data_IF_904215044936
#
_entry.id   IF_904215044936
#
_cell.length_a   1.000
_cell.length_b   1.000
_cell.length_c   1.000
_cell.angle_alpha   90.00
_cell.angle_beta   90.00
_cell.angle_gamma   90.00
#
_symmetry.space_group_name_H-M   'P 1'
#
loop_
_entity.id
_entity.type
_entity.pdbx_description
1 polymer ?
#
# COMPACT_ATOMS: atom_id res chain seq x y z
N UNK A 1 -14.27 6.76 18.85
CA UNK A 1 -14.67 6.36 18.98
C UNK A 1 -15.14 6.55 20.24
N UNK A 2 -16.35 7.06 20.64
CA UNK A 2 -17.42 7.58 22.14
C UNK A 2 -17.53 6.03 22.49
N UNK A 3 -16.67 5.40 23.19
CA UNK A 3 -17.48 3.73 24.05
C UNK A 3 -18.55 4.18 24.67
N UNK A 4 -19.63 3.81 23.96
CA UNK A 4 -20.99 3.68 24.83
C UNK A 4 -20.87 2.72 25.88
N UNK A 5 -22.07 3.28 27.25
CA UNK A 5 -21.24 2.97 28.15
C UNK A 5 -22.45 2.08 28.40
N UNK A 6 -22.37 0.75 27.91
CA UNK A 6 -24.25 -0.26 27.49
C UNK A 6 -24.65 -0.29 29.17
N UNK A 7 -24.88 0.20 29.94
CA UNK A 7 -25.22 0.10 31.33
C UNK A 7 -25.90 -1.62 32.07
N UNK A 8 -26.82 -1.96 30.86
CA UNK A 8 -26.84 -3.48 31.12
C UNK A 8 -25.93 -4.58 31.42
N UNK A 9 -25.13 -4.47 29.88
CA UNK A 9 -23.35 -4.81 29.92
C UNK A 9 -22.71 -4.72 31.23
N UNK A 10 -21.88 -3.76 31.92
CA UNK A 10 -21.58 -2.98 33.01
C UNK A 10 -22.49 -3.72 34.20
N UNK A 11 -24.47 -3.79 34.16
CA UNK A 11 -24.33 -4.15 35.21
C UNK A 11 -24.50 -5.78 35.62
N UNK A 12 -24.09 -6.21 34.33
CA UNK A 12 -24.04 -8.33 34.26
C UNK A 12 -23.13 -8.36 34.61
N UNK A 13 -21.76 -7.61 33.87
CA UNK A 13 -20.46 -7.92 34.49
C UNK A 13 -20.16 -7.67 36.09
N UNK A 14 -20.84 -6.80 36.55
CA UNK A 14 -20.85 -6.15 38.03
C UNK A 14 -21.77 -7.31 38.53
N UNK A 15 -22.48 -7.84 38.48
CA UNK A 15 -23.36 -8.98 38.89
C UNK A 15 -23.23 -10.23 39.08
N UNK A 16 -21.72 -10.63 37.83
CA UNK A 16 -21.51 -11.59 37.73
C UNK A 16 -19.90 -11.58 38.53
N UNK A 17 -19.09 -10.53 38.88
CA UNK A 17 -18.14 -10.27 39.33
C UNK A 17 -18.09 -10.07 40.95
N UNK A 18 -19.30 -9.77 41.53
CA UNK A 18 -19.79 -8.82 43.50
C UNK A 18 -20.59 -9.56 43.54
N UNK A 19 -21.94 -9.70 42.86
CA UNK A 19 -23.05 -10.42 43.12
C UNK A 19 -22.84 -11.74 44.20
N UNK A 20 -23.88 -11.87 45.15
CA UNK A 20 -23.68 -13.26 45.62
C UNK A 20 -22.37 -13.34 46.22
N UNK A 21 -21.64 -12.55 46.76
CA UNK A 21 -20.10 -12.31 47.17
C UNK A 21 -19.24 -12.95 46.32
N UNK A 22 -19.11 -12.36 45.53
CA UNK A 22 -18.20 -12.60 43.62
C UNK A 22 -18.31 -14.32 43.95
N UNK A 23 -19.19 -15.44 44.45
CA UNK A 23 -18.57 -17.19 43.30
C UNK A 23 -18.65 -17.32 42.18
N UNK A 24 -19.55 -16.26 41.33
CA UNK A 24 -19.22 -16.26 39.75
C UNK A 24 -18.21 -15.67 39.38
N UNK A 25 -17.02 -15.07 40.15
CA UNK A 25 -16.23 -14.01 38.99
C UNK A 25 -14.99 -14.93 38.71
N UNK A 26 -14.71 -16.02 39.37
CA UNK A 26 -13.86 -17.48 38.86
C UNK A 26 -14.64 -18.19 36.96
N UNK A 27 -15.80 -18.50 37.46
CA UNK A 27 -16.36 -18.75 36.66
C UNK A 27 -16.32 -18.00 35.08
N UNK A 28 -16.88 -16.82 35.84
CA UNK A 28 -16.74 -15.53 34.28
C UNK A 28 -15.32 -15.49 33.78
N UNK A 29 -14.35 -16.04 34.36
CA UNK A 29 -13.00 -15.78 33.72
C UNK A 29 -12.13 -17.28 33.01
N UNK A 30 -12.93 -18.19 33.57
CA UNK A 30 -13.16 -19.36 32.52
C UNK A 30 -13.85 -19.45 31.46
N UNK A 31 -15.02 -18.73 31.46
CA UNK A 31 -15.77 -18.84 30.56
C UNK A 31 -14.46 -18.14 28.99
N UNK A 32 -14.72 -16.67 29.88
CA UNK A 32 -13.61 -15.84 28.20
C UNK A 32 -12.13 -16.58 28.28
N UNK A 33 -11.58 -17.21 29.04
CA UNK A 33 -10.54 -17.63 28.74
C UNK A 33 -10.77 -18.69 27.67
N UNK A 34 -11.77 -19.61 28.27
CA UNK A 34 -12.42 -21.17 27.37
C UNK A 34 -13.06 -21.07 26.17
N UNK A 35 -13.40 -19.19 25.92
CA UNK A 35 -14.51 -19.31 24.47
C UNK A 35 -13.74 -19.28 23.22
N UNK A 36 -14.34 -20.66 23.07
CA UNK A 36 -13.17 -20.51 21.16
C UNK A 36 -14.60 -20.35 20.11
N UNK A 37 -15.69 -20.06 20.26
CA UNK A 37 -16.12 -19.87 19.17
C UNK A 37 -17.16 -21.06 18.62
N UNK A 38 -16.43 -21.82 18.93
CA UNK A 38 -16.83 -23.86 18.27
C UNK A 38 -17.89 -24.46 19.10
N UNK A 39 -18.18 -24.19 20.52
CA UNK A 39 -19.36 -24.66 21.00
C UNK A 39 -20.31 -23.80 20.94
N UNK A 40 -21.59 -24.46 21.17
CA UNK A 40 -23.44 -23.52 21.05
C UNK A 40 -23.04 -23.13 22.24
N UNK A 41 -23.33 -21.27 22.53
CA UNK A 41 -23.18 -20.71 23.07
C UNK A 41 -23.97 -20.95 24.56
N UNK A 42 -24.88 -21.82 24.86
CA UNK A 42 -25.31 -22.82 26.21
C UNK A 42 -24.59 -24.00 26.33
N UNK A 43 -24.32 -24.25 26.01
CA UNK A 43 -23.49 -25.65 26.23
C UNK A 43 -22.15 -24.96 27.31
N UNK A 44 -21.66 -24.08 26.17
CA UNK A 44 -20.12 -23.62 26.82
C UNK A 44 -20.66 -22.21 27.99
N UNK A 45 -21.65 -21.95 28.48
CA UNK A 45 -22.13 -21.04 29.22
C UNK A 45 -22.41 -22.08 30.70
N UNK A 46 -23.37 -23.24 29.99
CA UNK A 46 -23.35 -24.26 31.37
C UNK A 46 -22.48 -24.90 32.25
N UNK A 47 -21.40 -24.97 31.29
CA UNK A 47 -20.19 -25.46 31.78
C UNK A 47 -19.22 -24.88 32.30
N UNK A 48 -19.39 -23.43 32.32
CA UNK A 48 -18.84 -22.32 33.13
C UNK A 48 -19.24 -22.51 34.23
N UNK A 49 -20.35 -22.10 34.57
CA UNK A 49 -21.40 -21.82 35.35
C UNK A 49 -22.28 -23.07 36.26
N UNK A 50 -21.86 -23.72 35.85
CA UNK A 50 -23.08 -25.02 36.39
C UNK A 50 -24.49 -24.14 36.77
N UNK A 51 -24.99 -23.24 35.69
CA UNK A 51 -26.01 -23.06 35.96
C UNK A 51 -26.94 -22.66 34.31
N UNK A 52 -27.85 -22.07 33.97
CA UNK A 52 -28.58 -22.47 33.36
C UNK A 52 -28.81 -20.18 32.72
N UNK A 53 -28.68 -20.19 31.89
CA UNK A 53 -28.72 -18.96 31.11
C UNK A 53 -30.26 -18.44 32.27
N UNK A 54 -31.36 -18.84 32.48
CA UNK A 54 -32.64 -18.09 32.72
C UNK A 54 -32.56 -18.17 34.27
N UNK A 55 -31.50 -19.04 34.96
CA UNK A 55 -31.56 -18.82 36.50
C UNK A 55 -29.91 -17.99 36.66
N UNK A 56 -29.54 -17.38 35.67
CA UNK A 56 -28.49 -16.52 36.35
C UNK A 56 -29.17 -15.06 35.59
N UNK A 57 -30.18 -15.07 34.67
CA UNK A 57 -30.66 -13.92 34.51
C UNK A 57 -31.83 -13.89 35.51
N UNK A 58 -32.62 -14.47 36.35
CA UNK A 58 -33.71 -14.66 37.26
C UNK A 58 -32.35 -13.77 38.50
N UNK A 59 -31.13 -14.01 39.02
CA UNK A 59 -31.18 -13.77 40.07
C UNK A 59 -30.30 -12.29 39.19
N UNK A 60 -29.83 -12.11 38.36
CA UNK A 60 -29.38 -10.72 37.44
C UNK A 60 -30.59 -9.62 38.07
N UNK A 61 -32.15 -10.02 37.37
CA UNK A 61 -33.25 -9.42 37.73
C UNK A 61 -33.51 -8.87 39.07
N UNK A 62 -33.03 -9.86 40.07
CA UNK A 62 -33.16 -9.41 41.43
C UNK A 62 -32.05 -8.58 41.58
N UNK A 63 -30.56 -8.82 41.58
CA UNK A 63 -29.72 -7.95 41.81
C UNK A 63 -29.78 -6.36 41.33
N UNK A 64 -29.82 -6.34 39.85
CA UNK A 64 -30.84 -5.31 39.66
C UNK A 64 -31.91 -4.19 40.83
N UNK A 65 -33.07 -4.88 40.71
CA UNK A 65 -34.04 -4.34 41.34
C UNK A 65 -33.91 -3.95 42.72
N UNK A 66 -32.90 -4.52 43.78
CA UNK A 66 -32.35 -3.69 45.10
C UNK A 66 -32.05 -2.53 44.59
N UNK A 67 -31.50 -2.06 43.81
CA UNK A 67 -30.83 -0.53 43.45
C UNK A 67 -29.74 -0.20 43.72
N UNK A 68 -29.10 -0.90 44.58
CA UNK A 68 -27.78 -0.99 45.25
C UNK A 68 -26.64 -2.11 45.37
N UNK A 69 -25.69 -1.04 44.37
CA UNK A 69 -24.60 -2.37 44.14
C UNK A 69 -23.16 -2.40 45.27
N UNK A 70 -22.80 -3.47 44.53
CA UNK A 70 -21.80 -4.52 45.71
C UNK A 70 -20.42 -3.03 45.56
N UNK A 71 -19.76 -2.33 46.14
CA UNK A 71 -18.91 -1.61 46.01
C UNK A 71 -17.20 -2.19 46.22
N UNK A 72 -15.95 -2.13 45.51
CA UNK A 72 -15.32 -2.53 46.29
C UNK A 72 -13.79 -1.18 46.54
N UNK A 73 -13.64 -1.59 47.65
CA UNK A 73 -12.45 -0.23 47.86
C UNK A 73 -11.33 -0.65 47.59
N UNK A 74 -10.44 -0.09 46.71
CA UNK A 74 -9.02 -0.34 46.49
C UNK A 74 -8.66 0.88 46.85
N UNK A 75 -7.49 0.64 47.77
CA UNK A 75 -6.42 2.29 47.49
C UNK A 75 -5.25 1.22 46.43
N UNK A 76 -4.95 2.59 45.98
CA UNK A 76 -3.46 2.70 44.70
C UNK A 76 -2.36 3.45 45.43
N UNK A 77 -1.55 2.77 45.17
CA UNK A 77 -0.20 3.63 45.42
C UNK A 77 -0.09 4.61 45.32
N UNK A 78 -0.42 5.00 43.70
CA UNK A 78 -0.20 5.92 43.28
C UNK A 78 -1.88 6.61 42.99
N UNK A 79 -1.91 8.17 43.39
CA UNK A 79 -3.00 9.33 43.06
C UNK A 79 -3.60 8.84 42.06
N UNK A 80 -5.00 8.06 41.80
CA UNK A 80 -6.04 8.09 40.36
C UNK A 80 -6.32 9.24 40.18
N UNK A 81 -5.66 10.04 39.30
CA UNK A 81 -6.37 11.34 38.38
C UNK A 81 -7.24 10.73 37.41
N UNK A 82 -8.56 11.10 37.98
CA UNK A 82 -9.70 11.02 37.23
C UNK A 82 -9.43 12.48 36.19
N UNK A 83 -9.76 12.11 34.72
CA UNK A 83 -9.52 12.74 33.59
C UNK A 83 -11.52 13.69 33.41
N UNK A 84 -10.89 15.00 35.02
CA UNK A 84 -11.86 15.91 34.57
C UNK A 84 -12.13 16.68 33.52
N UNK A 85 -11.17 16.65 32.42
CA UNK A 85 -12.23 17.13 31.32
C UNK A 85 -13.43 16.66 30.10
N UNK A 86 -13.53 15.42 30.94
CA UNK A 86 -14.72 14.82 30.21
C UNK A 86 -15.88 15.10 30.37
N UNK A 87 -16.38 16.04 29.55
CA UNK A 87 -17.94 16.18 29.79
C UNK A 87 -19.03 15.69 29.16
N UNK A 88 -19.80 15.58 29.70
CA UNK A 88 -21.17 15.04 29.53
C UNK A 88 -21.71 16.05 28.63
N UNK A 89 -22.70 15.94 27.70
CA UNK A 89 -23.82 16.37 27.14
C UNK A 89 -24.97 15.54 27.15
N UNK A 90 -26.13 15.86 26.55
CA UNK A 90 -26.76 15.30 26.49
C UNK A 90 -27.09 14.85 25.21
N UNK A 91 -27.12 13.23 24.71
CA UNK A 91 -27.31 12.78 23.36
C UNK A 91 -28.64 13.57 22.60
N UNK A 92 -28.70 13.69 21.84
CA UNK A 92 -29.45 14.15 20.77
C UNK A 92 -30.48 12.82 20.33
N UNK A 93 -31.81 13.05 19.99
CA UNK A 93 -32.49 12.04 19.45
C UNK A 93 -32.58 11.17 18.29
N UNK A 94 -31.11 11.93 17.56
CA UNK A 94 -31.30 11.58 16.29
C UNK A 94 -29.59 10.35 16.70
N UNK A 95 -28.91 10.97 17.28
CA UNK A 95 -27.56 10.10 18.09
C UNK A 95 -28.16 8.70 18.77
N UNK A 96 -29.37 8.68 19.62
CA UNK A 96 -29.97 7.46 20.32
C UNK A 96 -30.32 6.26 19.54
N UNK A 97 -31.13 6.93 18.38
CA UNK A 97 -32.12 6.38 17.54
C UNK A 97 -30.64 5.57 16.82
N UNK A 98 -29.55 6.36 15.97
CA UNK A 98 -28.38 5.60 15.26
C UNK A 98 -28.07 4.62 16.21
N UNK A 99 -27.56 4.62 17.15
CA UNK A 99 -26.73 4.11 18.09
C UNK A 99 -27.63 2.76 18.90
N UNK A 100 -28.67 2.69 18.63
CA UNK A 100 -29.57 1.55 19.03
C UNK A 100 -30.03 0.89 18.35
N UNK A 101 -30.01 1.84 16.83
CA UNK A 101 -30.45 0.85 15.53
C UNK A 101 -28.58 0.31 15.19
N UNK A 102 -27.66 0.71 15.22
CA UNK A 102 -26.29 0.31 15.22
C UNK A 102 -26.52 -0.83 16.44
N UNK A 103 -26.35 -1.02 17.19
CA UNK A 103 -26.42 -1.97 18.71
C UNK A 103 -27.34 -2.71 18.17
N UNK A 104 -28.78 -2.91 18.19
CA UNK A 104 -29.39 -4.15 17.35
C UNK A 104 -28.84 -4.88 16.45
N UNK A 105 -28.68 -4.14 15.48
CA UNK A 105 -28.14 -4.80 14.15
C UNK A 105 -26.69 -5.19 14.30
N UNK A 106 -26.05 -4.86 14.82
CA UNK A 106 -24.89 -5.80 15.53
C UNK A 106 -25.07 -7.15 16.39
N UNK A 107 -25.96 -7.02 16.87
CA UNK A 107 -26.42 -8.38 17.94
C UNK A 107 -27.19 -9.37 16.91
N UNK A 108 -27.26 -8.89 15.55
CA UNK A 108 -28.01 -9.95 14.36
C UNK A 108 -29.60 -9.64 14.35
N UNK A 109 -30.26 -8.47 15.40
CA UNK A 109 -31.69 -8.62 15.34
C UNK A 109 -32.13 -7.14 14.82
N UNK A 110 -31.53 -7.37 13.15
CA UNK A 110 -31.67 -6.44 12.21
C UNK A 110 -33.46 -5.75 12.14
N UNK A 111 -34.20 -6.89 12.22
CA UNK A 111 -35.47 -6.57 11.90
C UNK A 111 -36.24 -5.80 12.89
N UNK A 112 -35.49 -5.38 14.42
CA UNK A 112 -35.75 -5.12 15.59
C UNK A 112 -35.41 -3.43 15.29
N UNK A 113 -34.05 -2.97 14.14
CA UNK A 113 -33.00 -2.28 14.24
C UNK A 113 -33.68 -0.99 12.99
N UNK A 114 -34.49 -2.06 12.10
CA UNK A 114 -35.09 -1.29 11.19
C UNK A 114 -35.62 -0.14 11.50
N UNK A 115 -36.95 -0.06 12.55
CA UNK A 115 -37.95 0.99 13.08
C UNK A 115 -36.95 2.06 13.87
N UNK A 116 -35.91 2.33 14.18
CA UNK A 116 -35.39 3.30 14.74
C UNK A 116 -34.72 4.20 13.41
N UNK A 117 -33.80 3.20 12.11
CA UNK A 117 -33.56 3.93 10.66
C UNK A 117 -34.50 4.69 10.26
N UNK A 118 -35.54 3.96 10.22
CA UNK A 118 -37.04 4.54 9.50
C UNK A 118 -37.16 5.62 10.38
N UNK A 119 -37.38 5.94 11.18
CA UNK A 119 -37.70 7.06 12.56
C UNK A 119 -36.66 8.40 11.84
N UNK A 120 -35.23 7.93 11.81
CA UNK A 120 -34.35 8.39 11.19
C UNK A 120 -34.14 9.44 10.43
N UNK A 121 -34.87 8.53 9.24
CA UNK A 121 -35.06 8.76 7.93
C UNK A 121 -36.68 9.78 7.95
N UNK A 122 -37.64 9.28 8.33
CA UNK A 122 -38.79 10.05 8.30
C UNK A 122 -38.62 11.37 9.29
N UNK A 123 -37.92 11.32 10.00
CA UNK A 123 -37.59 13.35 10.94
C UNK A 123 -36.31 13.54 9.89
N UNK A 124 -35.44 13.00 9.43
CA UNK A 124 -34.52 13.99 8.01
C UNK A 124 -33.98 12.93 7.15
N UNK A 125 -34.22 13.06 6.26
CA UNK A 125 -34.49 12.09 4.97
C UNK A 125 -32.67 12.56 4.66
N UNK A 126 -32.24 13.42 5.01
CA UNK A 126 -30.87 13.67 5.10
C UNK A 126 -29.64 13.62 6.02
N UNK A 127 -30.28 13.12 7.09
CA UNK A 127 -29.73 12.73 8.16
C UNK A 127 -28.23 12.29 8.24
N UNK A 128 -27.13 13.26 8.00
CA UNK A 128 -25.79 12.54 7.32
C UNK A 128 -25.42 11.45 8.39
N UNK A 129 -25.93 11.23 10.64
CA UNK A 129 -25.39 10.07 10.88
C UNK A 129 -26.28 8.82 10.77
N UNK A 130 -27.54 9.18 9.72
CA UNK A 130 -28.17 8.19 9.82
C UNK A 130 -27.52 6.89 8.99
N UNK A 131 -26.72 7.75 7.16
CA UNK A 131 -26.32 7.35 6.43
C UNK A 131 -24.90 7.58 6.69
N UNK A 132 -24.29 7.82 7.61
CA UNK A 132 -22.91 7.14 7.91
C UNK A 132 -23.30 6.11 8.51
N UNK A 133 -23.80 5.74 10.02
CA UNK A 133 -24.34 4.13 10.49
C UNK A 133 -24.77 3.28 9.30
N UNK A 134 -25.94 3.70 9.18
CA UNK A 134 -26.14 2.43 7.64
C UNK A 134 -25.47 1.83 6.62
N UNK A 135 -24.76 3.01 6.20
CA UNK A 135 -23.50 2.62 5.16
C UNK A 135 -22.13 1.80 6.24
N UNK A 136 -21.70 2.03 7.45
CA UNK A 136 -20.93 0.89 8.10
C UNK A 136 -21.72 0.06 8.51
N UNK A 137 -23.03 -0.63 8.35
CA UNK A 137 -23.17 -1.56 9.38
C UNK A 137 -23.43 -2.23 7.82
N UNK A 138 -24.54 -1.98 6.35
CA UNK A 138 -24.08 -2.50 5.34
C UNK A 138 -22.95 -3.17 4.79
N UNK A 139 -22.10 -2.14 5.02
CA UNK A 139 -20.75 -2.40 4.57
C UNK A 139 -19.93 -4.26 5.47
N UNK A 140 -20.48 -3.95 6.33
CA UNK A 140 -19.79 -5.10 7.47
C UNK A 140 -20.89 -6.27 7.48
N UNK A 141 -22.12 -6.22 6.64
CA UNK A 141 -22.81 -7.48 6.01
C UNK A 141 -22.61 -7.77 4.80
N UNK A 142 -21.75 -7.38 4.32
CA UNK A 142 -21.06 -6.99 2.88
C UNK A 142 -22.16 -6.55 1.94
N UNK A 143 -23.07 -5.87 2.20
CA UNK A 143 -24.20 -5.18 1.40
C UNK A 143 -23.25 -4.02 0.91
N UNK A 144 -22.60 -3.86 -0.07
CA UNK A 144 -21.51 -3.27 -0.60
C UNK A 144 -22.03 -2.29 -1.32
N UNK A 145 -22.88 -2.87 -1.99
CA UNK A 145 -23.69 -1.56 -2.93
C UNK A 145 -24.74 -0.66 -2.10
N UNK A 146 -25.25 -1.26 -1.14
CA UNK A 146 -26.41 0.01 -0.61
C UNK A 146 -25.13 0.84 0.70
N UNK A 147 -24.09 -0.11 1.05
CA UNK A 147 -23.13 0.75 1.68
C UNK A 147 -22.34 1.81 1.36
N UNK A 148 -21.97 1.72 -0.57
CA UNK A 148 -21.46 2.65 -1.30
C UNK A 148 -22.83 4.11 -1.11
N UNK A 149 -23.96 3.22 -1.39
CA UNK A 149 -24.89 4.61 -1.42
C UNK A 149 -25.27 5.34 -0.32
N UNK A 150 -25.15 4.68 0.83
CA UNK A 150 -25.47 5.54 2.18
C UNK A 150 -24.14 6.36 2.65
N UNK A 151 -23.21 5.83 2.18
CA UNK A 151 -21.45 6.36 2.43
C UNK A 151 -21.47 7.34 1.52
N UNK A 152 -21.77 7.36 0.11
CA UNK A 152 -21.54 8.51 -0.55
C UNK A 152 -22.57 9.62 -0.24
N UNK A 153 -23.86 9.14 0.30
CA UNK A 153 -24.38 10.53 1.00
C UNK A 153 -24.17 11.49 1.66
N UNK A 154 -23.53 10.24 2.93
CA UNK A 154 -22.89 10.79 4.09
C UNK A 154 -21.59 11.74 3.72
N UNK A 155 -21.12 11.38 2.80
CA UNK A 155 -19.77 12.36 2.75
C UNK A 155 -19.92 13.45 1.81
N UNK A 156 -21.22 13.48 0.92
CA UNK A 156 -21.57 14.07 0.00
C UNK A 156 -22.29 15.48 1.42
N UNK A 157 -22.96 14.81 2.23
CA UNK A 157 -23.61 15.94 3.82
C UNK A 157 -22.47 16.40 4.35
N UNK A 158 -20.84 15.93 4.30
CA UNK A 158 -20.07 16.51 5.24
C UNK A 158 -19.29 15.99 6.19
N UNK A 159 -20.08 14.28 6.49
CA UNK A 159 -19.46 14.36 7.30
C UNK A 159 -18.42 14.11 7.94
N UNK A 160 -18.39 14.39 9.57
CA UNK A 160 -17.07 14.73 10.43
C UNK A 160 -16.61 13.32 11.19
N UNK A 161 -16.92 11.97 10.38
CA UNK A 161 -17.05 10.46 11.08
C UNK A 161 -16.24 10.27 10.22
N UNK A 162 -14.88 9.81 10.49
CA UNK A 162 -13.86 9.67 9.68
C UNK A 162 -13.51 8.39 8.91
N UNK A 163 -15.13 7.32 9.50
CA UNK A 163 -15.18 6.14 9.44
C UNK A 163 -16.13 5.85 8.14
N UNK A 164 -17.13 7.08 8.15
CA UNK A 164 -17.60 7.11 6.76
C UNK A 164 -16.83 7.59 5.31
N UNK A 165 -16.20 8.60 5.71
CA UNK A 165 -15.07 8.65 4.58
C UNK A 165 -13.85 7.11 4.21
N UNK A 166 -13.99 6.01 5.03
CA UNK A 166 -12.61 5.39 4.92
C UNK A 166 -13.65 4.20 4.90
N UNK A 167 -14.99 4.21 5.20
CA UNK A 167 -15.60 2.55 4.64
C UNK A 167 -15.95 3.27 3.15
N UNK A 168 -16.54 4.32 2.71
CA UNK A 168 -16.73 5.15 1.41
C UNK A 168 -15.39 4.36 0.46
N UNK A 169 -14.19 4.85 0.62
CA UNK A 169 -13.13 4.42 -0.07
C UNK A 169 -13.19 2.77 -0.35
N UNK A 170 -13.34 1.97 0.75
CA UNK A 170 -13.62 0.62 0.62
C UNK A 170 -14.81 0.00 -0.07
N UNK A 171 -15.64 0.58 -0.11
CA UNK A 171 -17.19 0.28 -1.04
C UNK A 171 -16.77 0.56 -2.44
N UNK A 172 -16.15 1.72 -2.62
CA UNK A 172 -15.71 2.12 -4.18
C UNK A 172 -14.99 0.63 -4.66
N UNK A 173 -13.62 0.73 -3.74
CA UNK A 173 -12.52 -0.62 -4.21
C UNK A 173 -13.80 -1.67 -4.46
N UNK A 174 -15.21 -2.51 -3.57
CA UNK A 174 -15.24 -3.66 -4.24
C UNK A 174 -16.23 -3.95 -5.21
N UNK A 175 -17.04 -2.20 -5.50
CA UNK A 175 -17.65 -1.99 -6.78
C UNK A 175 -16.34 -2.37 -7.91
N UNK A 176 -15.21 -1.81 -7.93
CA UNK A 176 -14.40 -2.26 -9.14
C UNK A 176 -13.66 -3.55 -8.79
N UNK A 177 -14.04 -4.32 -8.50
CA UNK A 177 -13.15 -5.98 -8.19
C UNK A 177 -14.66 -6.84 -9.25
N UNK A 178 -15.39 -6.72 -9.43
CA UNK A 178 -16.88 -7.21 -9.60
C UNK A 178 -17.37 -7.88 -8.92
N UNK A 179 -16.98 -7.99 -7.66
CA UNK A 179 -17.77 -8.95 -6.43
C UNK A 179 -16.31 -10.12 -6.08
N UNK A 180 -15.86 -10.29 -7.01
CA UNK A 180 -14.12 -10.90 -7.21
C UNK A 180 -13.22 -11.10 -6.04
N UNK A 181 -13.35 -9.88 -5.00
CA UNK A 181 -11.82 -9.48 -4.18
C UNK A 181 -10.62 -9.55 -5.10
N UNK A 182 -10.31 -9.70 -6.50
CA UNK A 182 -9.23 -9.71 -6.97
C UNK A 182 -9.55 -8.29 -7.79
N UNK A 183 -9.08 -7.27 -7.74
CA UNK A 183 -8.35 -6.06 -8.27
C UNK A 183 -6.84 -6.23 -9.01
N UNK A 184 -7.32 -6.14 -10.49
CA UNK A 184 -5.61 -6.22 -10.87
C UNK A 184 -5.43 -4.52 -11.66
N UNK A 185 -6.46 -3.73 -11.58
CA UNK A 185 -6.02 -2.14 -11.85
C UNK A 185 -7.48 -1.44 -10.99
N UNK A 186 -7.16 -0.29 -11.18
CA UNK A 186 -8.20 0.46 -10.26
C UNK A 186 -8.85 1.82 -11.39
N UNK A 187 -9.71 1.77 -11.77
CA UNK A 187 -10.41 2.85 -12.64
C UNK A 187 -9.65 4.07 -12.49
N UNK A 188 -8.69 5.16 -13.17
CA UNK A 188 -9.06 6.16 -12.93
C UNK A 188 -10.39 7.16 -11.87
N UNK A 189 -11.07 7.17 -12.44
CA UNK A 189 -12.39 7.89 -11.27
C UNK A 189 -12.33 7.20 -10.30
N UNK A 190 -12.11 5.77 -9.93
CA UNK A 190 -12.40 5.50 -9.03
C UNK A 190 -11.27 5.68 -8.27
N UNK A 191 -10.09 5.77 -8.65
CA UNK A 191 -9.06 6.05 -7.71
C UNK A 191 -8.91 7.58 -6.78
N UNK A 192 -9.27 8.29 -7.82
CA UNK A 192 -9.09 9.61 -7.40
C UNK A 192 -10.69 10.03 -6.36
N UNK A 193 -11.70 9.01 -6.61
CA UNK A 193 -12.75 9.42 -5.62
C UNK A 193 -12.29 8.61 -4.48
N UNK A 194 -11.43 7.37 -4.48
CA UNK A 194 -10.86 7.05 -3.15
C UNK A 194 -9.90 7.96 -2.60
N UNK A 195 -8.68 8.18 -3.35
CA UNK A 195 -7.63 9.13 -2.75
C UNK A 195 -8.46 10.25 -1.89
N UNK A 196 -9.72 11.27 -2.94
CA UNK A 196 -10.25 12.03 -1.94
C UNK A 196 -10.83 11.43 -0.49
N UNK A 197 -11.10 10.46 -0.37
CA UNK A 197 -11.89 10.25 0.78
C UNK A 197 -10.91 9.74 1.99
N UNK A 198 -10.00 9.11 1.30
CA UNK A 198 -8.73 8.68 2.59
C UNK A 198 -7.97 9.80 3.03
N UNK A 199 -7.93 11.10 2.12
CA UNK A 199 -7.41 12.00 2.50
C UNK A 199 -8.08 12.92 3.57
N UNK A 200 -9.45 12.91 3.31
CA UNK A 200 -10.76 13.40 4.50
C UNK A 200 -10.52 12.47 5.63
N UNK A 201 -11.06 11.20 5.69
CA UNK A 201 -10.23 10.17 6.53
C UNK A 201 -9.36 10.85 7.36
N UNK A 202 -7.44 11.23 6.95
CA UNK A 202 -6.31 10.92 7.34
C UNK A 202 -6.63 12.36 8.27
N UNK A 203 -7.32 13.38 7.13
CA UNK A 203 -7.52 14.61 7.94
C UNK A 203 -8.17 14.77 9.26
N UNK A 204 -9.71 13.90 9.52
CA UNK A 204 -10.55 13.61 10.86
C UNK A 204 -9.68 13.01 11.39
N UNK A 205 -8.76 11.88 11.40
CA UNK A 205 -8.32 10.86 12.04
C UNK A 205 -6.91 10.56 11.76
N UNK A 206 -6.21 11.48 12.29
CA UNK A 206 -4.50 11.26 11.55
C UNK A 206 -3.88 9.83 12.52
N UNK A 207 -4.72 9.54 13.41
CA UNK A 207 -4.08 8.26 14.26
C UNK A 207 -4.81 6.70 14.00
N UNK A 208 -5.34 7.24 13.02
CA UNK A 208 -6.30 6.04 12.39
C UNK A 208 -5.36 4.78 10.88
N UNK A 209 -4.55 4.06 11.56
CA UNK A 209 -3.55 3.44 10.41
C UNK A 209 -4.15 2.71 9.18
N UNK A 210 -5.44 2.73 9.27
CA UNK A 210 -5.74 1.57 8.19
C UNK A 210 -6.21 2.98 7.11
N UNK A 211 -6.67 3.97 6.94
CA UNK A 211 -6.50 4.98 6.12
C UNK A 211 -5.26 4.89 5.31
N UNK A 212 -3.62 5.32 6.07
CA UNK A 212 -2.51 4.92 5.62
C UNK A 212 -2.74 3.58 4.66
N UNK A 213 -2.70 2.59 5.04
CA UNK A 213 -2.76 1.11 4.85
C UNK A 213 -3.79 1.06 3.10
N UNK A 214 -4.65 1.77 3.28
CA UNK A 214 -5.95 1.51 2.18
C UNK A 214 -5.26 2.69 0.84
N UNK A 215 -4.70 3.78 1.41
CA UNK A 215 -3.86 4.90 0.51
C UNK A 215 -2.78 4.15 -0.11
N UNK A 216 -2.17 3.11 0.61
CA UNK A 216 -0.67 2.42 0.32
C UNK A 216 -1.25 0.94 -0.93
N UNK A 217 -2.65 0.80 -0.72
CA UNK A 217 -2.99 0.20 -1.57
C UNK A 217 -3.66 0.50 -3.02
N UNK A 218 -4.02 1.60 -2.74
CA UNK A 218 -3.76 2.08 -4.25
C UNK A 218 -2.55 2.20 -5.17
N UNK A 219 -1.74 3.14 -4.65
CA UNK A 219 -0.69 3.13 -5.09
C UNK A 219 0.26 1.46 -5.44
N UNK A 220 -0.07 0.32 -4.64
CA UNK A 220 0.20 -1.04 -5.50
C UNK A 220 -0.18 -1.45 -6.33
N UNK A 221 -1.77 -0.87 -6.09
CA UNK A 221 -2.72 -1.62 -7.34
C UNK A 221 -2.29 -1.27 -8.75
N UNK A 222 -2.61 -0.10 -8.73
CA UNK A 222 -2.40 1.05 -10.02
C UNK A 222 -0.55 0.75 -10.50
N UNK A 223 0.38 0.33 -9.80
CA UNK A 223 1.74 0.19 -9.59
C UNK A 223 2.00 2.08 -9.91
N UNK A 224 1.92 2.44 -9.55
CA UNK A 224 2.07 4.16 -9.18
C UNK A 224 2.78 4.36 -7.64
N UNK A 225 3.63 5.43 -8.02
CA UNK A 225 4.19 6.03 -6.27
C UNK A 225 4.44 5.04 -5.82
N UNK A 226 5.27 3.85 -6.22
CA UNK A 226 5.21 2.58 -5.18
C UNK A 226 6.08 3.10 -3.84
N UNK A 227 6.81 4.92 -3.71
CA UNK A 227 7.49 4.85 -2.48
C UNK A 227 6.66 5.70 -1.69
N UNK A 228 6.00 6.52 -2.40
CA UNK A 228 4.95 6.62 -1.52
C UNK A 228 4.53 5.59 -0.78
N UNK A 229 3.66 4.85 -1.62
CA UNK A 229 3.18 3.39 -0.79
C UNK A 229 3.84 3.14 0.44
N UNK A 230 5.44 2.96 0.57
CA UNK A 230 6.32 2.29 1.16
C UNK A 230 6.27 3.20 2.48
N UNK A 231 6.04 4.43 2.08
CA UNK A 231 5.90 5.62 3.61
C UNK A 231 4.68 5.26 3.90
N UNK A 232 3.43 5.50 3.45
CA UNK A 232 2.03 5.36 3.83
C UNK A 232 1.91 3.90 4.76
N UNK A 233 2.79 3.41 4.36
CA UNK A 233 2.54 1.87 5.54
C UNK A 233 3.85 2.10 6.40
N UNK A 234 4.93 2.76 6.21
CA UNK A 234 5.64 2.84 7.47
C UNK A 234 5.00 3.76 8.66
N UNK A 235 4.05 4.79 7.83
CA UNK A 235 3.09 5.56 8.86
C UNK A 235 2.39 4.24 9.41
N UNK A 236 1.74 4.01 8.78
CA UNK A 236 0.50 2.92 9.59
C UNK A 236 0.98 1.49 10.71
N UNK A 237 2.32 1.67 10.47
CA UNK A 237 3.32 0.25 10.83
C UNK A 237 3.51 0.73 12.57
N UNK A 238 3.90 2.54 12.35
CA UNK A 238 4.24 3.50 13.29
C UNK A 238 2.86 3.63 14.24
N UNK A 239 1.67 3.65 13.48
CA UNK A 239 0.65 3.76 14.42
C UNK A 239 0.06 2.60 15.11
N UNK A 240 0.39 1.07 14.84
CA UNK A 240 -0.14 -0.16 15.23
C UNK A 240 0.60 -1.22 14.99
N UNK A 241 2.06 -1.21 15.59
CA UNK A 241 3.24 -2.31 15.41
C UNK A 241 2.56 -3.66 15.31
N UNK A 242 1.78 -3.82 16.23
CA UNK A 242 1.23 -5.34 16.15
C UNK A 242 0.31 -5.79 15.07
N UNK A 243 0.35 -4.87 14.08
CA UNK A 243 -1.02 -5.18 13.04
C UNK A 243 0.20 -5.43 11.56
N UNK A 244 0.34 -7.09 12.15
CA UNK A 244 1.33 -7.79 11.24
C UNK A 244 0.64 -8.00 9.51
N UNK A 245 -0.61 -7.18 9.20
CA UNK A 245 -0.94 -7.35 8.14
C UNK A 245 -0.24 -6.23 7.29
N UNK A 246 0.26 -5.21 8.07
CA UNK A 246 0.64 -3.96 7.47
C UNK A 246 1.85 -4.28 7.12
N UNK A 247 2.57 -5.10 7.71
CA UNK A 247 4.12 -5.35 7.34
C UNK A 247 4.26 -6.62 6.19
N UNK A 248 2.98 -7.59 6.07
CA UNK A 248 2.61 -8.17 5.33
C UNK A 248 2.52 -7.62 3.72
N UNK A 249 1.81 -6.08 3.92
CA UNK A 249 1.28 -5.38 2.83
C UNK A 249 2.73 -4.75 1.97
N UNK A 250 3.58 -4.15 2.89
CA UNK A 250 4.67 -3.12 2.97
C UNK A 250 5.69 -4.35 2.23
N UNK A 251 6.10 -5.52 2.21
CA UNK A 251 6.37 -6.50 1.54
C UNK A 251 6.13 -7.11 0.56
N UNK A 252 4.75 -6.90 0.29
CA UNK A 252 3.57 -7.04 -0.69
C UNK A 252 4.79 -5.38 -2.46
N UNK A 253 5.22 -4.21 -1.14
CA UNK A 253 4.71 -3.68 -2.27
C UNK A 253 6.53 -3.15 -2.46
N UNK A 254 6.92 -3.76 -1.92
CA UNK A 254 8.85 -4.26 -2.28
C UNK A 254 8.87 -4.99 -3.04
N UNK A 255 8.18 -6.21 -3.11
CA UNK A 255 8.46 -7.27 -4.16
C UNK A 255 7.87 -6.19 -5.98
N UNK A 256 6.48 -5.32 -5.55
CA UNK A 256 6.14 -4.66 -6.27
C UNK A 256 7.58 -3.44 -7.60
N UNK A 257 7.77 -3.04 -6.44
CA UNK A 257 9.35 -2.60 -6.58
C UNK A 257 10.85 -2.69 -7.10
N UNK A 258 10.44 -4.14 -7.17
CA UNK A 258 11.29 -5.06 -7.09
C UNK A 258 12.64 -4.94 -6.16
N UNK A 259 12.31 -4.76 -5.36
CA UNK A 259 13.51 -4.72 -4.27
C UNK A 259 13.20 -6.20 -3.33
N UNK A 260 13.39 -6.89 -3.87
CA UNK A 260 13.47 -8.68 -3.38
C UNK A 260 14.89 -8.48 -1.71
N UNK A 261 15.67 -7.62 -1.86
CA UNK A 261 16.08 -7.72 -0.74
C UNK A 261 15.32 -7.42 0.51
N UNK A 262 14.73 -6.31 0.54
CA UNK A 262 13.33 -5.69 2.11
C UNK A 262 12.54 -6.75 1.72
N UNK A 263 12.07 -6.88 0.88
CA UNK A 263 10.84 -8.02 0.74
C UNK A 263 10.99 -9.49 1.32
N UNK A 264 11.98 -9.96 0.83
CA UNK A 264 13.03 -11.32 2.20
C UNK A 264 12.71 -11.27 3.06
N UNK A 265 13.20 -9.88 3.59
CA UNK A 265 13.52 -9.55 5.09
C UNK A 265 12.34 -9.93 5.62
N UNK A 266 11.02 -8.90 5.75
CA UNK A 266 10.00 -8.87 5.72
C UNK A 266 8.86 -9.98 6.02
N UNK A 267 9.17 -10.90 4.65
CA UNK A 267 8.53 -11.93 4.33
C UNK A 267 8.92 -13.21 5.25
N UNK A 268 10.49 -13.52 5.29
CA UNK A 268 10.98 -14.64 6.50
C UNK A 268 11.21 -14.37 7.41
N UNK A 269 10.78 -13.34 8.07
CA UNK A 269 10.30 -12.62 9.57
C UNK A 269 8.79 -13.33 9.99
N UNK A 270 8.29 -12.76 9.28
CA UNK A 270 6.53 -13.09 8.86
C UNK A 270 6.15 -14.94 9.08
N UNK A 271 7.13 -15.41 8.42
CA UNK A 271 6.93 -16.69 8.07
C UNK A 271 7.06 -17.51 9.13
N UNK A 272 8.10 -16.85 10.28
CA UNK A 272 8.24 -18.36 11.37
C UNK A 272 7.39 -17.59 12.39
N UNK A 273 7.73 -15.52 12.78
CA UNK A 273 7.10 -15.61 13.74
C UNK A 273 5.38 -14.62 13.94
N UNK A 274 4.90 -14.79 12.65
CA UNK A 274 3.81 -14.36 12.66
C UNK A 274 2.68 -14.98 13.50
N UNK A 275 1.77 -13.93 14.72
CA UNK A 275 1.02 -14.52 15.35
C UNK A 275 -0.49 -14.93 14.35
N UNK A 276 -0.61 -14.40 13.65
CA UNK A 276 -1.70 -14.95 12.68
C UNK A 276 -1.41 -16.24 11.69
N UNK A 277 -1.71 -17.33 11.51
CA UNK A 277 -1.52 -18.64 10.58
C UNK A 277 -1.71 -18.13 9.32
N UNK A 278 -3.04 -17.21 9.04
CA UNK A 278 -3.17 -16.98 7.55
C UNK A 278 -2.10 -15.72 7.09
N UNK A 279 -1.36 -15.16 8.10
CA UNK A 279 -0.10 -14.23 7.47
C UNK A 279 1.05 -14.87 7.08
N UNK A 280 1.39 -16.02 8.14
CA UNK A 280 2.63 -17.18 8.03
C UNK A 280 2.08 -17.74 6.91
N UNK A 281 1.26 -18.08 6.74
CA UNK A 281 0.93 -19.25 5.48
C UNK A 281 1.17 -18.21 3.74
N UNK A 282 0.85 -16.81 4.16
CA UNK A 282 0.97 -16.15 2.88
C UNK A 282 2.46 -15.23 2.55
N UNK A 283 3.06 -15.30 3.60
CA UNK A 283 4.34 -14.68 3.62
C UNK A 283 4.99 -16.16 3.44
N UNK A 284 5.11 -17.20 3.32
CA UNK A 284 5.68 -18.93 3.03
C UNK A 284 5.49 -18.56 1.18
N UNK A 285 4.31 -18.18 1.14
CA UNK A 285 4.19 -17.95 -0.20
C UNK A 285 4.52 -16.89 -1.34
N UNK A 286 4.69 -15.85 -0.37
CA UNK A 286 5.16 -14.45 -0.72
C UNK A 286 7.03 -14.72 -0.98
N UNK A 287 7.46 -15.37 -0.26
CA UNK A 287 8.92 -16.42 -0.56
C UNK A 287 9.06 -16.80 -1.47
N UNK A 288 8.11 -17.82 -1.96
CA UNK A 288 8.18 -18.33 -3.47
C UNK A 288 8.26 -17.14 -4.42
N UNK A 289 7.15 -16.38 -4.44
CA UNK A 289 6.85 -15.64 -5.42
C UNK A 289 7.70 -14.33 -5.66
N UNK A 290 9.14 -13.83 -4.58
CA UNK A 290 9.67 -12.67 -4.34
C UNK A 290 11.01 -14.15 -5.32
N UNK A 291 11.38 -15.24 -5.00
CA UNK A 291 12.39 -15.96 -5.36
C UNK A 291 11.90 -16.13 -7.00
N UNK A 292 11.06 -16.80 -7.42
CA UNK A 292 10.64 -17.08 -8.79
C UNK A 292 10.54 -15.48 -9.73
N UNK A 293 10.08 -14.15 -9.14
CA UNK A 293 10.03 -12.96 -9.78
C UNK A 293 11.72 -12.48 -9.97
N UNK A 294 12.51 -12.91 -8.67
CA UNK A 294 14.03 -12.29 -8.99
C UNK A 294 14.93 -13.21 -9.72
N UNK A 295 14.31 -14.50 -10.05
CA UNK A 295 14.99 -15.14 -10.78
C UNK A 295 14.91 -14.88 -12.42
N UNK A 296 13.44 -14.54 -12.70
CA UNK A 296 12.81 -14.04 -13.62
C UNK A 296 13.60 -12.65 -14.46
N UNK A 297 13.87 -11.73 -13.66
CA UNK A 297 14.13 -10.85 -13.57
C UNK A 297 15.74 -10.83 -14.05
N UNK A 298 16.55 -11.44 -13.02
CA UNK A 298 17.71 -12.03 -13.49
C UNK A 298 18.38 -12.64 -14.81
N UNK A 299 16.99 -13.69 -15.11
CA UNK A 299 17.29 -13.84 -16.65
C UNK A 299 17.26 -13.30 -17.79
N UNK A 300 15.88 -12.12 -17.71
CA UNK A 300 15.80 -11.36 -18.70
C UNK A 300 16.90 -9.93 -18.69
N UNK A 301 17.52 -10.06 -17.68
CA UNK A 301 18.74 -8.99 -17.47
C UNK A 301 19.78 -9.76 -18.34
N UNK A 302 20.07 -10.92 -18.07
CA UNK A 302 21.12 -11.50 -19.00
C UNK A 302 20.96 -11.68 -20.47
N UNK A 303 19.70 -12.25 -20.51
CA UNK A 303 18.97 -12.39 -21.70
C UNK A 303 19.00 -10.41 -22.90
N UNK A 304 18.70 -9.82 -22.15
CA UNK A 304 18.79 -8.40 -22.80
C UNK A 304 20.53 -8.01 -22.75
N UNK A 305 21.51 -8.27 -21.95
CA UNK A 305 23.09 -8.19 -22.31
C UNK A 305 23.06 -8.75 -23.30
N UNK A 306 23.34 -10.14 -23.65
CA UNK A 306 23.56 -10.95 -24.60
C UNK A 306 23.07 -10.11 -25.84
N UNK A 307 21.76 -9.72 -26.16
CA UNK A 307 20.72 -9.23 -27.37
C UNK A 307 21.98 -8.16 -27.32
N UNK A 308 22.19 -7.14 -26.13
CA UNK A 308 23.02 -5.85 -26.73
C UNK A 308 24.22 -6.37 -27.18
N UNK A 309 24.80 -6.97 -26.56
CA UNK A 309 26.10 -7.53 -27.33
C UNK A 309 25.66 -8.16 -28.63
N UNK A 310 25.31 -8.97 -29.27
CA UNK A 310 24.63 -9.51 -29.81
C UNK A 310 25.09 -8.86 -31.31
N UNK A 311 24.01 -7.37 -30.89
CA UNK A 311 23.34 -6.57 -31.93
C UNK A 311 24.52 -5.51 -32.12
N UNK A 312 25.38 -5.66 -31.26
CA UNK A 312 26.89 -4.75 -31.27
C UNK A 312 28.03 -5.36 -31.73
N UNK A 313 27.45 -6.54 -32.39
CA UNK A 313 28.71 -8.05 -33.20
C UNK A 313 28.07 -7.66 -34.85
N UNK A 314 26.80 -7.19 -34.70
CA UNK A 314 25.64 -7.63 -35.89
C UNK A 314 25.46 -6.27 -36.49
N UNK A 315 26.09 -4.85 -36.34
CA UNK A 315 25.75 -3.84 -36.93
C UNK A 315 25.78 -3.67 -38.54
N UNK A 316 24.36 -3.36 -39.33
CA UNK A 316 24.45 -3.81 -40.58
C UNK A 316 25.29 -2.41 -41.54
N UNK A 317 26.77 -2.59 -41.80
CA UNK A 317 27.24 -1.82 -42.73
C UNK A 317 28.16 -1.88 -43.31
N UNK A 318 28.83 -1.10 -43.85
CA UNK A 318 29.59 -1.60 -45.52
C UNK A 318 31.33 -1.98 -44.56
N UNK A 319 31.78 -3.00 -44.30
CA UNK A 319 32.66 -3.54 -43.89
C UNK A 319 33.77 -2.58 -44.31
N UNK A 320 34.43 -1.62 -43.31
CA UNK A 320 35.72 -1.15 -43.42
C UNK A 320 36.85 -2.09 -43.32
N UNK A 321 37.97 -2.43 -43.80
CA UNK A 321 39.18 -2.82 -43.66
C UNK A 321 40.19 -1.92 -42.77
N UNK A 322 40.99 -2.27 -42.19
CA UNK A 322 42.05 -1.40 -41.41
C UNK A 322 41.71 -1.72 -40.45
N UNK A 323 42.72 -0.60 -39.55
CA UNK A 323 43.00 -0.58 -37.75
C UNK A 323 41.64 0.10 -37.58
N UNK A 324 41.31 -0.12 -36.07
CA UNK A 324 40.25 0.00 -35.30
C UNK A 324 40.52 0.57 -34.19
N UNK A 325 39.73 1.98 -34.01
CA UNK A 325 39.83 2.35 -32.83
C UNK A 325 38.59 3.28 -32.08
N UNK A 326 37.83 2.68 -31.30
CA UNK A 326 36.45 2.99 -30.34
C UNK A 326 37.11 4.11 -29.28
N UNK A 327 35.85 5.64 -29.48
CA UNK A 327 36.54 6.20 -28.45
C UNK A 327 35.33 7.79 -28.97
N UNK A 328 35.24 8.69 -28.01
CA UNK A 328 34.37 9.42 -28.11
C UNK A 328 34.51 10.44 -28.82
N UNK A 329 34.18 10.75 -30.22
CA UNK A 329 34.19 12.40 -30.69
C UNK A 329 34.45 13.45 -30.58
N UNK A 330 35.44 14.83 -30.17
CA UNK A 330 35.21 15.44 -29.37
C UNK A 330 35.88 16.83 -30.38
N UNK A 331 36.48 16.12 -31.31
CA UNK A 331 36.79 17.55 -32.52
C UNK A 331 36.53 17.06 -33.90
N UNK A 332 36.09 18.06 -34.39
CA UNK A 332 36.66 17.49 -36.05
C UNK A 332 36.89 18.77 -36.67
N UNK A 333 37.88 19.23 -37.23
CA UNK A 333 38.93 20.45 -37.78
C UNK A 333 38.65 20.11 -39.47
N UNK A 334 37.52 20.97 -40.40
CA UNK A 334 37.52 21.31 -41.86
C UNK A 334 38.47 22.34 -42.16
N UNK A 335 39.45 22.11 -43.06
CA UNK A 335 40.55 22.75 -43.70
C UNK A 335 40.54 22.82 -45.40
N UNK A 336 40.81 23.21 -45.93
CA UNK A 336 41.73 23.24 -47.82
C UNK A 336 42.50 21.65 -47.85
N UNK A 337 43.25 21.81 -46.93
CA UNK A 337 44.33 20.38 -47.07
C UNK A 337 43.25 19.10 -46.37
N UNK A 338 42.23 19.16 -45.90
CA UNK A 338 41.19 18.18 -45.56
C UNK A 338 40.69 18.53 -44.39
N UNK A 339 40.11 16.77 -43.64
CA UNK A 339 39.79 16.76 -42.74
C UNK A 339 40.17 15.69 -41.69
N UNK A 340 40.11 16.56 -40.28
CA UNK A 340 41.10 16.35 -39.23
C UNK A 340 40.28 15.86 -37.75
N UNK A 341 40.13 14.53 -37.34
CA UNK A 341 39.69 13.96 -36.62
C UNK A 341 39.79 13.59 -35.30
N UNK A 342 39.68 14.11 -34.08
CA UNK A 342 40.21 14.21 -32.63
C UNK A 342 39.50 13.08 -32.21
N UNK A 343 40.00 11.99 -31.61
CA UNK A 343 38.96 11.05 -30.58
C UNK A 343 39.64 10.57 -29.44
N UNK A 344 39.01 10.51 -28.47
CA UNK A 344 39.83 10.65 -27.27
C UNK A 344 39.07 9.30 -26.94
N UNK A 345 39.94 7.91 -26.44
CA UNK A 345 39.79 6.69 -25.76
C UNK A 345 40.65 6.70 -24.56
N UNK A 346 40.02 6.38 -23.05
CA UNK A 346 40.54 6.26 -22.31
C UNK A 346 41.03 8.12 -21.79
N UNK A 347 41.85 8.00 -21.06
CA UNK A 347 43.24 8.97 -20.70
C UNK A 347 43.96 9.68 -22.48
N UNK A 348 43.71 8.73 -23.28
CA UNK A 348 44.49 9.35 -24.63
C UNK A 348 43.91 9.66 -25.72
N UNK A 349 44.14 11.07 -26.85
CA UNK A 349 43.40 11.64 -27.46
C UNK A 349 44.04 11.12 -28.54
N UNK A 350 43.93 10.78 -29.91
CA UNK A 350 43.75 10.20 -31.29
C UNK A 350 43.75 11.19 -32.27
N UNK A 351 44.57 11.16 -33.47
CA UNK A 351 44.00 12.29 -34.43
C UNK A 351 44.11 11.35 -35.87
N UNK A 352 43.46 11.69 -36.65
CA UNK A 352 42.86 10.73 -37.93
C UNK A 352 42.91 12.30 -38.94
N UNK A 353 43.70 11.72 -40.31
CA UNK A 353 43.60 13.08 -41.15
C UNK A 353 43.08 12.16 -42.43
N UNK A 354 42.51 12.94 -42.94
CA UNK A 354 41.52 12.53 -44.29
C UNK A 354 41.93 13.42 -45.10
N UNK A 355 42.56 13.76 -46.43
CA UNK A 355 42.68 14.91 -47.48
C UNK A 355 41.76 14.77 -47.99
N UNK A 356 41.60 16.20 -48.57
CA UNK A 356 40.27 16.70 -49.22
C UNK A 356 39.61 15.92 -50.73
N UNK A 357 40.68 15.49 -51.43
CA UNK A 357 40.31 13.83 -52.18
C UNK A 357 40.15 12.87 -51.84
N UNK A 358 40.32 12.51 -50.14
CA UNK A 358 39.53 11.31 -49.98
C UNK A 358 39.16 11.62 -48.68
N UNK A 359 37.49 11.65 -48.58
CA UNK A 359 36.80 11.69 -47.40
C UNK A 359 36.69 10.58 -47.24
N UNK A 360 36.23 10.28 -46.18
CA UNK A 360 35.91 9.20 -45.17
C UNK A 360 34.15 8.93 -44.97
N UNK A 361 34.25 7.70 -44.99
CA UNK A 361 32.75 7.01 -45.28
C UNK A 361 32.09 7.52 -43.59
N UNK A 362 30.96 8.23 -43.53
CA UNK A 362 30.58 8.51 -42.23
C UNK A 362 29.22 7.66 -42.50
N UNK A 363 29.19 6.84 -41.14
CA UNK A 363 27.83 5.72 -40.95
C UNK A 363 27.54 6.26 -39.95
N UNK A 364 26.17 6.18 -39.63
CA UNK A 364 25.14 6.17 -38.71
C UNK A 364 24.61 4.95 -38.46
N UNK A 365 24.18 4.20 -37.02
CA UNK A 365 23.01 3.48 -37.20
C UNK A 365 21.68 3.73 -36.27
N UNK A 366 21.62 5.53 -35.85
CA UNK A 366 20.31 6.16 -35.14
C UNK A 366 20.24 7.16 -36.39
N UNK A 367 19.26 7.61 -35.35
CA UNK A 367 18.32 9.10 -35.97
C UNK A 367 18.49 10.35 -35.87
N UNK A 368 19.02 10.25 -34.15
CA UNK A 368 20.08 11.18 -33.11
C UNK A 368 21.06 11.71 -33.55
N UNK A 369 21.46 11.41 -34.36
CA UNK A 369 22.92 11.63 -35.23
C UNK A 369 22.96 12.66 -36.16
N UNK A 370 22.78 13.75 -36.42
CA UNK A 370 22.69 15.00 -37.66
C UNK A 370 23.13 14.70 -38.70
N UNK A 371 22.08 14.87 -40.13
CA UNK A 371 22.47 14.79 -41.40
C UNK A 371 23.72 15.26 -41.48
N UNK A 372 24.16 16.51 -41.07
CA UNK A 372 25.20 17.27 -41.36
C UNK A 372 26.62 17.23 -40.46
N UNK A 373 27.88 17.38 -40.64
CA UNK A 373 29.05 17.19 -40.02
C UNK A 373 29.48 18.50 -39.33
N UNK A 374 29.09 18.94 -38.60
CA UNK A 374 29.76 20.95 -38.15
C UNK A 374 31.20 20.84 -37.83
N UNK A 375 32.04 21.43 -38.66
CA UNK A 375 33.38 21.60 -38.17
C UNK A 375 33.24 22.21 -36.75
N UNK A 376 33.97 21.84 -35.97
CA UNK A 376 34.60 22.47 -34.42
C UNK A 376 34.72 21.14 -33.72
N UNK A 377 34.84 22.05 -32.11
CA UNK A 377 34.70 21.69 -30.58
C UNK A 377 33.37 20.65 -31.35
N UNK A 378 32.96 19.06 -31.04
CA UNK A 378 32.02 18.38 -30.56
C UNK A 378 30.79 19.26 -29.59
N UNK A 379 29.97 19.86 -29.81
CA UNK A 379 28.81 20.07 -28.92
C UNK A 379 27.95 19.34 -28.59
N UNK A 380 28.50 17.99 -28.60
CA UNK A 380 27.40 16.68 -28.04
C UNK A 380 28.27 15.89 -28.72
N UNK A 381 29.35 15.34 -27.85
CA UNK A 381 30.53 14.16 -28.15
C UNK A 381 30.12 12.71 -28.34
N UNK A 382 30.16 12.00 -29.16
CA UNK A 382 29.73 10.65 -29.79
C UNK A 382 30.22 10.25 -29.46
N UNK A 383 29.99 8.86 -29.27
CA UNK A 383 31.24 7.50 -29.39
C UNK A 383 31.11 6.95 -30.89
N UNK A 384 32.33 6.99 -30.65
CA UNK A 384 32.60 6.64 -32.90
C UNK A 384 33.67 5.28 -32.82
N UNK A 385 33.70 4.09 -33.53
CA UNK A 385 34.28 3.62 -33.87
C UNK A 385 34.91 4.29 -35.10
N UNK A 386 36.37 4.77 -35.19
CA UNK A 386 37.23 5.01 -36.84
C UNK A 386 37.97 3.64 -36.83
N UNK A 387 37.78 3.18 -38.31
CA UNK A 387 38.42 2.43 -39.18
C UNK A 387 39.82 3.12 -39.85
N UNK A 388 40.82 2.77 -39.84
CA UNK A 388 42.04 3.34 -40.32
C UNK A 388 43.02 2.82 -41.01
N UNK A 389 43.83 3.34 -42.03
CA UNK A 389 44.88 2.83 -42.58
C UNK A 389 45.93 3.84 -41.37
N UNK A 390 46.89 2.93 -40.70
CA UNK A 390 48.37 3.81 -40.44
C UNK A 390 49.12 4.53 -41.06
N UNK A 391 49.37 5.67 -40.40
CA UNK A 391 50.60 6.32 -40.94
C UNK A 391 51.37 5.39 -40.86
N UNK A 392 52.71 5.33 -42.16
CA UNK A 392 53.60 4.85 -42.26
C UNK A 392 54.95 5.63 -41.70
N UNK A 393 54.29 7.00 -41.66
CA UNK A 393 55.36 8.08 -41.54
C UNK A 393 55.42 7.87 -39.64
N UNK A 394 56.97 7.81 -38.61
CA UNK A 394 56.80 7.67 -37.60
C UNK A 394 57.16 8.77 -36.51
N UNK A 395 56.94 9.86 -37.29
CA UNK A 395 57.31 11.03 -36.38
C UNK A 395 55.65 11.82 -36.99
N UNK A 396 54.78 11.55 -37.90
CA UNK A 396 53.53 11.65 -37.93
C UNK A 396 52.47 12.13 -36.20
N UNK A 397 52.21 12.81 -36.36
CA UNK A 397 51.23 13.38 -35.05
C UNK A 397 49.88 13.20 -35.43
N UNK A 398 49.59 12.19 -36.29
CA UNK A 398 48.33 11.95 -36.62
C UNK A 398 48.66 10.21 -36.29
N UNK A 399 47.18 9.29 -36.23
CA UNK A 399 47.58 7.71 -36.55
C UNK A 399 47.18 7.11 -38.04
N UNK A 400 46.85 7.63 -38.67
CA UNK A 400 46.29 7.36 -39.94
C UNK A 400 45.39 8.38 -40.97
N UNK A 401 45.12 7.31 -41.91
CA UNK A 401 43.61 8.06 -42.70
C UNK A 401 42.36 7.20 -42.65
N UNK A 402 41.81 8.10 -41.93
CA UNK A 402 40.60 7.84 -41.63
C UNK A 402 39.51 7.04 -42.67
N UNK A 403 39.09 5.58 -42.62
CA UNK A 403 38.83 5.13 -43.66
C UNK A 403 37.25 4.83 -43.52
N UNK A 404 36.41 4.54 -42.89
CA UNK A 404 35.21 4.64 -42.28
C UNK A 404 35.10 5.07 -40.29
N UNK A 405 33.70 5.90 -40.36
CA UNK A 405 33.74 6.81 -38.91
C UNK A 405 32.05 6.04 -38.68
N UNK A 406 31.89 5.26 -37.53
CA UNK A 406 30.59 4.35 -37.26
C UNK A 406 30.19 5.39 -35.81
N UNK A 407 29.13 5.58 -35.98
CA UNK A 407 28.18 6.57 -34.87
C UNK A 407 28.06 5.72 -34.18
N UNK A 408 28.19 5.18 -32.74
CA UNK A 408 26.96 3.94 -32.28
C UNK A 408 26.65 4.78 -30.61
N UNK A 409 26.12 4.51 -30.66
CA UNK A 409 25.30 4.63 -29.07
C UNK A 409 26.04 3.97 -27.62
#
# INVERSE_FOLDING_TARGET
MKRLFYAQSWALVHYLLLGNEGKRASQLFNLMRNYSGKKRNEEQFKESFDQSPSEIEAGFRQYIQRGAFTSVKTTFDRKVEFDQSIGTSKAEPAEVLSNLGDLLWRMGRKEEARPYFKKLFEADPENEMAHTTLGILEYRDRNYAEARKHLEKSTALGSTNYLAWYYYSMALQWESSDGSLIISTLPAETEGKMRKALARAIELAPDFPDSYRQMAFINMINDTDLDQGVNLLRQAIALAPEREDFRYALAQIYLRKHDFSEAKIIAADLSKNAGMEEIRSNAIYLLESIEKTEELVKRMNLERVKSEEAAARTLPGRRFEGDQIRGTLIRIDCSDIGLTLTVRSGTRSFKFHAPAERSPVFVRYTTDVPHEIICGPSKSPQLVIITYRKSSDPRSRIEGEPIGIEFIR
#
